data_IF_041487167576
#
_entry.id   IF_041487167576
#
_cell.length_a   1.000
_cell.length_b   1.000
_cell.length_c   1.000
_cell.angle_alpha   90.00
_cell.angle_beta   90.00
_cell.angle_gamma   90.00
#
_symmetry.space_group_name_H-M   'P 1'
#
loop_
_entity.id
_entity.type
_entity.pdbx_description
1 polymer ?
#
# COMPACT_ATOMS: atom_id res chain seq x y z
N UNK A 1 -63.26 46.74 1.15
CA UNK A 1 -63.78 45.94 1.97
C UNK A 1 -62.30 45.03 1.90
N UNK A 2 -61.92 45.29 2.65
CA UNK A 2 -60.73 43.60 2.92
C UNK A 2 -59.55 43.66 2.18
N UNK A 3 -58.47 43.14 2.22
CA UNK A 3 -57.54 43.41 3.79
C UNK A 3 -56.26 43.01 2.83
N UNK A 4 -54.69 43.41 4.38
CA UNK A 4 -53.31 43.30 3.86
C UNK A 4 -53.02 41.81 3.79
N UNK A 5 -51.60 41.43 3.42
CA UNK A 5 -51.15 41.29 4.29
C UNK A 5 -49.55 41.46 3.29
N UNK A 6 -48.54 42.16 4.39
CA UNK A 6 -46.82 42.80 4.20
C UNK A 6 -46.21 41.05 4.37
N UNK A 7 -44.99 40.77 3.56
CA UNK A 7 -44.11 40.26 3.95
C UNK A 7 -43.14 41.26 3.22
N UNK A 8 -42.15 41.52 4.34
CA UNK A 8 -40.76 42.79 3.99
C UNK A 8 -39.71 41.49 4.96
N UNK A 9 -38.43 41.37 4.09
CA UNK A 9 -37.07 40.98 4.26
C UNK A 9 -36.53 41.08 3.51
N UNK A 10 -35.89 42.13 2.96
CA UNK A 10 -34.27 42.32 3.88
C UNK A 10 -33.26 41.46 3.02
N UNK A 11 -32.29 43.01 2.68
CA UNK A 11 -31.19 42.52 1.71
C UNK A 11 -30.01 41.77 2.73
N UNK A 12 -28.92 41.07 1.75
CA UNK A 12 -27.43 40.89 2.08
C UNK A 12 -27.12 39.80 1.54
N UNK A 13 -25.84 39.56 1.34
CA UNK A 13 -24.95 40.47 0.43
C UNK A 13 -23.90 39.58 -0.62
N UNK A 14 -23.10 39.62 -1.41
CA UNK A 14 -21.88 39.23 -2.10
C UNK A 14 -21.46 38.30 -2.62
N UNK A 15 -21.23 38.12 -3.84
CA UNK A 15 -20.51 37.46 -4.46
C UNK A 15 -18.98 36.57 -3.71
N UNK A 16 -18.96 35.16 -3.39
CA UNK A 16 -17.61 34.75 -3.68
C UNK A 16 -17.14 33.36 -4.33
N UNK A 17 -16.80 33.63 -5.65
CA UNK A 17 -15.95 32.84 -6.53
C UNK A 17 -15.65 31.27 -6.73
N UNK A 18 -16.01 31.12 -7.55
CA UNK A 18 -15.97 29.22 -7.85
C UNK A 18 -14.76 28.74 -7.91
N UNK A 19 -14.22 28.26 -6.66
CA UNK A 19 -13.40 27.66 -6.51
C UNK A 19 -13.68 25.93 -6.57
N UNK A 20 -12.70 25.31 -7.01
CA UNK A 20 -12.74 23.94 -7.68
C UNK A 20 -12.21 23.10 -6.39
N UNK A 21 -13.53 22.21 -5.47
CA UNK A 21 -13.01 21.56 -4.77
C UNK A 21 -14.01 20.19 -5.51
N UNK A 22 -12.39 19.76 -6.24
CA UNK A 22 -13.16 17.90 -6.57
C UNK A 22 -12.92 17.50 -4.75
N UNK A 23 -13.84 16.43 -4.30
CA UNK A 23 -14.15 15.80 -3.47
C UNK A 23 -12.78 14.96 -3.48
N UNK A 24 -11.50 14.89 -2.54
CA UNK A 24 -10.92 14.16 -2.57
C UNK A 24 -11.59 13.38 -0.85
N UNK A 25 -12.30 12.50 -1.32
CA UNK A 25 -12.96 11.64 -0.26
C UNK A 25 -11.26 10.89 0.36
N UNK A 26 -10.90 11.82 1.21
CA UNK A 26 -10.21 11.72 2.49
C UNK A 26 -11.03 10.89 3.21
N UNK A 27 -10.93 9.11 3.06
CA UNK A 27 -11.46 8.77 4.74
C UNK A 27 -10.57 9.21 5.95
N UNK A 28 -11.27 9.89 6.88
CA UNK A 28 -10.33 10.13 8.02
C UNK A 28 -10.34 8.79 8.53
N UNK A 29 -8.77 8.22 8.77
CA UNK A 29 -8.71 7.40 9.31
C UNK A 29 -7.99 7.13 10.64
N UNK A 30 -8.57 6.38 11.64
CA UNK A 30 -8.47 6.69 12.79
C UNK A 30 -6.79 6.78 13.27
N UNK A 31 -6.05 6.05 12.49
CA UNK A 31 -5.02 6.00 12.77
C UNK A 31 -4.10 5.55 11.36
N UNK A 32 -2.81 5.03 11.19
CA UNK A 32 -1.99 5.00 9.98
C UNK A 32 -2.21 3.67 9.72
N UNK A 33 -2.20 2.34 11.09
CA UNK A 33 -2.55 1.53 10.74
C UNK A 33 -3.80 1.04 10.06
N UNK A 34 -4.72 1.56 10.28
CA UNK A 34 -6.04 1.62 9.28
C UNK A 34 -6.33 1.74 8.31
N UNK A 35 -5.33 2.66 8.05
CA UNK A 35 -5.07 3.79 6.42
C UNK A 35 -4.35 2.69 5.68
N UNK A 36 -3.10 1.93 6.37
CA UNK A 36 -2.64 0.69 5.24
C UNK A 36 -3.21 -0.60 4.94
N UNK A 37 -3.97 -0.47 5.93
CA UNK A 37 -5.25 -1.94 5.89
C UNK A 37 -6.30 -1.92 4.88
N UNK A 38 -6.63 -0.39 4.99
CA UNK A 38 -7.98 0.03 3.73
C UNK A 38 -7.42 -0.20 2.15
N UNK A 39 -6.12 -0.04 2.16
CA UNK A 39 -5.11 0.07 0.82
C UNK A 39 -5.43 -1.37 0.22
N UNK A 40 -5.36 -2.28 0.75
CA UNK A 40 -4.82 -3.61 0.62
C UNK A 40 -6.24 -4.76 0.31
N UNK A 41 -6.51 -5.18 -1.54
CA UNK A 41 -7.56 -5.94 -1.18
C UNK A 41 -7.14 -7.77 -0.41
N UNK A 42 -7.59 -8.23 0.09
CA UNK A 42 -7.43 -9.53 0.72
C UNK A 42 -7.32 -10.75 -0.39
N UNK A 43 -5.91 -11.16 -0.39
CA UNK A 43 -5.16 -12.33 -1.50
C UNK A 43 -6.61 -13.48 -1.88
N UNK A 44 -7.23 -13.76 -0.60
CA UNK A 44 -8.56 -14.74 -0.94
C UNK A 44 -9.13 -13.97 -2.09
N UNK A 45 -9.67 -12.85 -2.52
CA UNK A 45 -10.43 -11.72 -3.31
C UNK A 45 -9.60 -11.66 -4.68
N UNK A 46 -8.10 -11.79 -4.75
CA UNK A 46 -7.39 -11.25 -5.37
C UNK A 46 -6.94 -12.55 -6.43
N UNK A 47 -6.93 -13.82 -5.74
CA UNK A 47 -6.99 -15.18 -6.16
C UNK A 47 -7.63 -15.59 -7.35
N UNK A 48 -9.11 -15.12 -7.65
CA UNK A 48 -9.95 -15.72 -8.59
C UNK A 48 -9.82 -14.72 -9.90
N UNK A 49 -9.23 -13.50 -9.58
CA UNK A 49 -9.66 -12.43 -10.36
C UNK A 49 -8.71 -12.71 -11.76
N UNK A 50 -8.86 -11.44 -12.82
CA UNK A 50 -7.69 -11.60 -14.10
C UNK A 50 -6.38 -11.53 -13.51
N UNK A 51 -6.05 -10.42 -12.29
CA UNK A 51 -4.89 -9.98 -11.99
C UNK A 51 -4.01 -11.07 -11.15
N UNK A 52 -5.18 -12.20 -10.68
CA UNK A 52 -3.78 -13.39 -10.29
C UNK A 52 -3.23 -14.08 -12.08
N UNK A 53 -4.79 -14.31 -12.77
CA UNK A 53 -4.04 -15.04 -13.72
C UNK A 53 -2.82 -14.69 -14.89
N UNK A 54 -2.67 -12.84 -15.32
CA UNK A 54 -1.68 -12.69 -15.71
C UNK A 54 -0.33 -12.39 -14.58
N UNK A 55 -0.04 -12.35 -13.14
CA UNK A 55 0.73 -12.23 -12.53
C UNK A 55 1.33 -13.58 -12.65
N UNK A 56 2.95 -13.55 -12.49
CA UNK A 56 3.72 -15.27 -12.78
C UNK A 56 4.45 -15.85 -11.59
N UNK A 57 3.12 -15.87 -10.58
CA UNK A 57 3.50 -16.24 -8.90
C UNK A 57 3.57 -18.10 -9.51
N UNK A 58 4.41 -18.61 -8.15
CA UNK A 58 4.55 -20.08 -8.38
C UNK A 58 2.97 -20.08 -7.41
N UNK A 59 2.47 -20.99 -7.92
CA UNK A 59 0.97 -21.06 -7.09
C UNK A 59 1.32 -22.18 -6.15
N UNK A 60 2.39 -22.68 -5.55
CA UNK A 60 2.38 -24.08 -4.86
C UNK A 60 3.13 -23.21 -3.52
N UNK A 61 3.73 -21.69 -3.34
CA UNK A 61 4.45 -21.44 -2.94
C UNK A 61 3.83 -19.83 -2.26
N UNK A 62 3.03 -19.15 -3.18
CA UNK A 62 2.45 -17.99 -2.54
C UNK A 62 1.00 -18.67 -1.76
N UNK A 63 1.56 -17.19 -0.78
CA UNK A 63 0.06 -17.19 0.37
C UNK A 63 -0.09 -15.60 0.71
N UNK A 64 -0.61 -15.16 1.55
CA UNK A 64 -1.11 -13.87 2.49
C UNK A 64 0.00 -14.28 3.27
N UNK A 65 0.58 -12.85 3.89
CA UNK A 65 1.41 -12.48 4.84
C UNK A 65 0.90 -13.40 5.80
N UNK A 66 1.95 -13.71 6.68
CA UNK A 66 1.69 -13.70 8.25
C UNK A 66 1.04 -12.85 8.97
N UNK A 67 0.50 -12.77 9.95
CA UNK A 67 -0.07 -11.82 11.09
C UNK A 67 1.26 -10.89 11.33
N UNK A 68 2.54 -11.59 11.67
CA UNK A 68 3.56 -10.92 12.50
C UNK A 68 4.42 -9.78 10.92
N UNK A 69 4.02 -10.41 9.76
CA UNK A 69 4.56 -10.35 8.54
C UNK A 69 3.75 -8.84 8.47
N UNK A 70 2.51 -8.90 8.67
CA UNK A 70 1.94 -7.40 8.19
C UNK A 70 1.96 -6.57 9.51
N UNK A 71 1.87 -7.19 10.78
CA UNK A 71 2.50 -6.05 11.53
C UNK A 71 3.47 -5.42 11.21
N UNK A 72 4.44 -6.15 10.78
CA UNK A 72 6.06 -5.41 10.68
C UNK A 72 5.80 -4.18 9.37
N UNK A 73 4.91 -4.49 8.42
CA UNK A 73 4.29 -3.13 7.48
C UNK A 73 3.87 -2.66 8.00
N UNK A 74 2.27 -2.32 8.69
CA UNK A 74 1.57 -1.82 9.65
C UNK A 74 2.52 -0.61 10.04
N UNK A 75 3.65 -1.07 10.77
CA UNK A 75 4.26 -0.69 11.64
C UNK A 75 5.47 0.43 10.93
N UNK A 76 5.65 -0.44 9.53
CA UNK A 76 7.05 0.78 8.98
C UNK A 76 6.00 1.80 8.55
N UNK A 77 4.48 1.71 7.69
CA UNK A 77 3.87 2.12 7.63
C UNK A 77 3.67 3.56 8.42
N UNK A 78 3.11 3.48 9.69
CA UNK A 78 2.86 4.14 10.81
C UNK A 78 4.44 5.03 11.48
N UNK A 79 5.28 4.37 11.40
CA UNK A 79 6.62 5.15 12.00
C UNK A 79 7.07 5.90 10.34
N UNK A 80 7.26 5.65 9.18
CA UNK A 80 6.80 6.55 8.00
C UNK A 80 5.92 7.94 8.00
N UNK A 81 4.58 7.90 8.54
CA UNK A 81 3.94 8.44 8.18
C UNK A 81 3.78 9.46 9.67
N UNK A 82 4.10 9.05 10.73
CA UNK A 82 4.42 9.56 11.90
C UNK A 82 5.83 10.45 11.83
N UNK A 83 6.72 9.98 10.68
CA UNK A 83 7.94 10.56 11.37
C UNK A 83 9.05 10.04 12.35
N UNK A 84 8.50 9.12 12.44
CA UNK A 84 9.32 8.51 13.60
C UNK A 84 10.35 7.45 13.46
N UNK A 85 11.52 8.14 12.88
CA UNK A 85 12.69 7.28 12.46
C UNK A 85 13.19 6.57 13.80
N UNK A 86 13.37 6.58 15.05
CA UNK A 86 13.83 5.64 16.14
C UNK A 86 13.01 4.51 16.00
N UNK A 87 12.07 4.59 16.01
CA UNK A 87 11.05 3.30 15.45
C UNK A 87 11.02 2.85 14.54
N UNK A 88 11.09 3.37 13.38
CA UNK A 88 11.69 2.97 11.82
C UNK A 88 13.14 1.92 11.78
N UNK A 89 14.07 2.35 12.66
CA UNK A 89 15.34 2.08 12.80
C UNK A 89 14.67 0.42 13.26
N UNK A 90 14.17 0.16 14.02
CA UNK A 90 14.04 -1.05 14.83
C UNK A 90 13.07 -1.86 13.61
N UNK A 91 13.11 -1.44 12.81
CA UNK A 91 12.08 -2.69 11.86
C UNK A 91 13.08 -3.08 10.48
N UNK A 92 14.13 -3.02 10.49
CA UNK A 92 15.17 -3.05 9.67
C UNK A 92 16.12 -3.70 10.01
N UNK A 93 17.22 -4.61 9.26
CA UNK A 93 17.78 -5.59 9.68
C UNK A 93 18.89 -4.68 9.62
N UNK A 94 19.35 -3.50 8.55
CA UNK A 94 20.42 -2.46 8.78
C UNK A 94 19.85 -1.21 9.00
N UNK A 95 19.92 -0.56 10.13
CA UNK A 95 19.57 0.85 10.43
C UNK A 95 20.40 1.42 9.69
N UNK A 96 21.35 1.83 9.35
CA UNK A 96 22.16 2.75 8.38
C UNK A 96 21.30 3.23 6.84
N UNK A 97 20.33 2.13 6.74
CA UNK A 97 20.00 2.00 5.32
C UNK A 97 18.31 2.19 5.50
N UNK A 98 17.91 2.46 7.04
CA UNK A 98 16.45 2.61 7.12
C UNK A 98 15.68 3.83 6.07
N UNK A 99 16.05 4.69 6.11
CA UNK A 99 15.68 5.51 4.63
C UNK A 99 15.37 5.16 3.64
N UNK A 100 15.30 4.24 3.45
CA UNK A 100 15.18 2.85 2.15
C UNK A 100 13.21 2.65 2.64
N UNK A 101 13.24 2.84 3.34
CA UNK A 101 11.79 2.78 3.92
C UNK A 101 10.83 3.71 3.82
N UNK A 102 11.30 4.99 3.55
CA UNK A 102 11.02 6.13 3.47
C UNK A 102 9.94 5.97 1.69
N UNK A 103 10.63 5.87 1.63
CA UNK A 103 10.27 5.72 -0.41
C UNK A 103 9.70 4.36 -0.42
N UNK A 104 9.92 3.34 -0.09
CA UNK A 104 9.18 1.90 -0.16
C UNK A 104 7.61 3.07 0.67
N UNK A 105 7.26 3.35 1.57
CA UNK A 105 5.93 3.59 2.53
C UNK A 105 5.30 5.05 1.33
N UNK A 106 6.18 5.86 0.81
CA UNK A 106 5.36 7.00 -0.03
C UNK A 106 5.27 6.22 -1.34
N UNK A 107 5.75 5.05 -1.71
CA UNK A 107 5.20 4.82 -3.28
C UNK A 107 3.55 4.09 -2.35
N UNK A 108 3.49 3.10 -1.54
CA UNK A 108 2.65 2.90 -0.99
C UNK A 108 1.50 3.76 -1.12
N UNK A 109 1.34 4.80 -0.38
CA UNK A 109 0.57 6.07 0.00
C UNK A 109 0.46 6.64 -1.35
N UNK A 110 1.40 6.93 -2.29
CA UNK A 110 0.95 7.81 -3.91
C UNK A 110 0.16 6.53 -4.60
N UNK A 111 0.15 5.20 -4.36
CA UNK A 111 -0.47 4.18 -4.87
C UNK A 111 -1.70 4.05 -3.94
N UNK A 112 -2.22 4.37 -2.94
CA UNK A 112 -3.03 4.34 -2.20
C UNK A 112 -4.18 5.64 -2.97
N UNK A 113 -3.54 6.32 -3.00
CA UNK A 113 -4.53 7.72 -3.76
C UNK A 113 -4.54 7.27 -5.16
N UNK A 114 -4.32 6.33 -5.88
CA UNK A 114 -4.84 5.93 -7.16
C UNK A 114 -6.20 4.63 -7.06
N UNK A 115 -7.64 5.32 -7.29
CA UNK A 115 -8.56 5.00 -7.46
C UNK A 115 -8.84 3.69 -8.31
N UNK A 116 -7.73 3.34 -9.00
CA UNK A 116 -7.62 3.05 -10.58
C UNK A 116 -6.88 1.17 -10.20
N UNK A 117 -7.64 0.61 -10.05
CA UNK A 117 -6.77 -1.29 -9.77
C UNK A 117 -6.85 -2.08 -8.85
N UNK A 118 -6.65 -3.12 -8.74
CA UNK A 118 -6.98 -4.33 -7.68
C UNK A 118 -5.59 -4.14 -6.86
N UNK A 119 -5.39 -3.64 -5.63
CA UNK A 119 -4.11 -3.52 -4.84
C UNK A 119 -3.99 -4.75 -3.94
N UNK A 120 -2.49 -5.23 -3.72
CA UNK A 120 -2.87 -6.30 -3.10
C UNK A 120 -1.09 -6.91 -2.65
N UNK A 121 -1.49 -6.97 -1.62
CA UNK A 121 0.14 -8.40 -1.17
C UNK A 121 0.40 -9.48 -1.12
N UNK A 122 1.43 -10.36 -1.36
CA UNK A 122 1.71 -11.57 -1.33
C UNK A 122 3.04 -11.80 -0.87
N UNK A 123 3.08 -13.07 -0.14
CA UNK A 123 4.60 -13.29 0.34
C UNK A 123 4.88 -15.06 -0.63
N UNK A 124 6.14 -14.78 -0.45
CA UNK A 124 6.49 -16.41 -0.78
C UNK A 124 8.13 -16.57 -0.45
N UNK A 125 8.41 -17.83 0.46
CA UNK A 125 9.59 -17.97 0.83
C UNK A 125 10.70 -17.78 -0.20
N UNK A 126 11.64 -17.57 0.23
CA UNK A 126 13.02 -16.93 -0.46
C UNK A 126 13.34 -18.35 -1.22
N UNK A 127 13.96 -18.56 -2.10
CA UNK A 127 14.33 -19.65 -3.28
C UNK A 127 15.46 -19.32 -4.25
N UNK A 128 16.89 -19.37 -3.72
CA UNK A 128 17.72 -19.40 -4.51
C UNK A 128 17.72 -19.93 -5.93
N UNK A 129 16.99 -21.34 -6.21
CA UNK A 129 17.20 -22.01 -7.40
C UNK A 129 16.12 -21.20 -8.63
N UNK A 130 15.04 -20.68 -7.74
CA UNK A 130 14.38 -19.61 -8.76
C UNK A 130 15.21 -18.68 -9.28
N UNK A 131 15.32 -18.46 -10.62
CA UNK A 131 16.16 -17.43 -11.77
C UNK A 131 15.24 -16.03 -11.24
N UNK A 132 13.91 -16.04 -10.75
CA UNK A 132 13.86 -14.50 -10.50
C UNK A 132 14.06 -14.35 -8.81
N UNK A 133 13.87 -15.28 -8.10
CA UNK A 133 15.16 -15.11 -6.58
C UNK A 133 15.76 -14.71 -7.12
N UNK A 134 16.54 -15.31 -7.19
CA UNK A 134 18.27 -14.80 -7.58
C UNK A 134 18.48 -13.48 -8.06
N UNK A 135 17.82 -13.01 -9.08
CA UNK A 135 18.05 -12.00 -10.08
C UNK A 135 17.27 -10.86 -8.81
N UNK A 136 16.75 -11.03 -8.06
CA UNK A 136 16.10 -9.94 -6.82
C UNK A 136 16.71 -9.80 -5.67
N UNK A 137 17.34 -11.10 -5.10
CA UNK A 137 18.46 -10.93 -4.38
C UNK A 137 20.08 -10.91 -4.61
N UNK A 138 20.51 -10.46 -5.87
CA UNK A 138 21.42 -10.47 -6.24
C UNK A 138 21.97 -8.57 -5.29
N UNK A 139 21.35 -7.95 -5.44
CA UNK A 139 21.77 -6.63 -4.61
C UNK A 139 21.79 -6.71 -3.15
N UNK A 140 21.47 -7.75 -2.85
CA UNK A 140 21.39 -7.38 -1.06
C UNK A 140 22.44 -8.29 -0.31
N UNK A 141 22.76 -7.35 1.22
CA UNK A 141 23.59 -7.87 2.03
C UNK A 141 23.93 -9.29 2.15
N UNK A 142 22.81 -10.47 2.15
CA UNK A 142 22.66 -10.87 2.39
C UNK A 142 21.32 -11.98 1.73
N UNK A 143 21.08 -13.23 1.99
CA UNK A 143 19.53 -13.87 0.83
C UNK A 143 18.80 -13.70 2.30
N UNK A 144 17.37 -13.17 2.00
CA UNK A 144 16.45 -13.18 2.91
C UNK A 144 15.82 -14.17 3.01
N UNK A 145 14.64 -14.88 3.93
CA UNK A 145 13.73 -15.56 4.28
C UNK A 145 13.04 -15.45 3.45
N UNK A 146 12.12 -14.13 3.28
CA UNK A 146 11.19 -13.91 2.30
C UNK A 146 11.16 -13.02 1.25
N UNK A 147 10.17 -13.20 0.00
CA UNK A 147 9.93 -11.98 -0.64
C UNK A 147 8.57 -11.91 -0.54
N UNK A 148 7.94 -10.36 -0.62
CA UNK A 148 6.63 -10.11 -0.59
C UNK A 148 6.58 -9.32 -1.77
N UNK A 149 5.77 -9.26 -2.32
CA UNK A 149 5.57 -8.70 -3.69
C UNK A 149 4.25 -7.71 -3.07
N UNK A 150 4.22 -6.51 -3.85
CA UNK A 150 3.29 -5.44 -3.56
C UNK A 150 3.21 -5.09 -5.17
N UNK A 151 1.78 -4.99 -5.77
CA UNK A 151 1.16 -4.95 -6.30
C UNK A 151 -0.65 -4.53 -7.03
N UNK A 152 -0.27 -3.56 -7.82
CA UNK A 152 -1.06 -2.43 -8.43
C UNK A 152 -1.42 -3.38 -10.21
N UNK A 153 -2.91 -4.01 -10.13
CA UNK A 153 -3.13 -4.47 -11.21
C UNK A 153 -4.48 -3.85 -11.55
N UNK A 154 -4.53 -3.01 -13.00
CA UNK A 154 -5.11 -2.45 -13.23
C UNK A 154 -5.88 -3.15 -14.75
N UNK A 155 -7.09 -3.70 -14.47
CA UNK A 155 -8.00 -4.40 -15.39
C UNK A 155 -8.19 -3.62 -16.75
N UNK A 156 -8.11 -3.83 -17.97
CA UNK A 156 -8.07 -3.17 -19.20
C UNK A 156 -9.17 -3.37 -19.98
N UNK A 157 -10.46 -4.13 -19.45
CA UNK A 157 -11.28 -4.47 -20.02
C UNK A 157 -11.76 -6.21 -20.10
N UNK A 158 -12.67 -6.57 -20.60
CA UNK A 158 -12.91 -8.13 -21.00
C UNK A 158 -11.62 -8.45 -22.17
N UNK A 159 -10.89 -9.03 -22.14
CA UNK A 159 -9.85 -9.98 -22.69
C UNK A 159 -8.64 -9.18 -22.77
N UNK A 160 -8.24 -8.35 -22.30
CA UNK A 160 -7.17 -7.32 -21.92
C UNK A 160 -6.24 -8.05 -21.35
N UNK A 161 -5.05 -8.25 -21.32
CA UNK A 161 -3.78 -7.86 -20.14
C UNK A 161 -4.19 -6.70 -19.17
N UNK A 162 -4.27 -7.30 -18.15
CA UNK A 162 -3.97 -6.20 -17.02
C UNK A 162 -2.32 -5.10 -17.04
N UNK A 163 -2.52 -4.20 -16.60
CA UNK A 163 -1.23 -3.06 -16.20
C UNK A 163 -1.11 -3.40 -14.91
N UNK A 164 0.42 -4.03 -14.74
CA UNK A 164 0.76 -4.32 -13.54
C UNK A 164 1.97 -3.11 -12.77
N UNK A 165 1.78 -2.30 -12.21
CA UNK A 165 2.81 -1.64 -11.46
C UNK A 165 3.01 -2.09 -10.17
N UNK A 166 4.34 -2.00 -9.61
CA UNK A 166 4.63 -2.56 -7.87
C UNK A 166 6.70 -3.29 -7.89
N UNK A 167 6.77 -3.54 -6.79
CA UNK A 167 7.96 -3.94 -6.71
C UNK A 167 7.80 -5.10 -5.52
N UNK A 168 9.07 -5.41 -4.96
CA UNK A 168 9.04 -6.42 -3.72
C UNK A 168 9.73 -5.64 -2.51
N UNK A 169 9.11 -5.99 -1.53
CA UNK A 169 10.47 -6.27 -0.36
C UNK A 169 10.40 -7.23 0.12
N UNK A 170 12.00 -7.10 0.60
CA UNK A 170 12.90 -8.52 0.92
C UNK A 170 12.55 -8.37 2.70
N UNK A 171 12.46 -9.60 2.97
CA UNK A 171 11.86 -10.00 4.59
C UNK A 171 13.40 -10.79 5.25
N UNK A 172 13.49 -10.84 6.89
CA UNK A 172 14.64 -11.20 7.11
C UNK A 172 14.47 -11.57 8.57
N UNK A 173 14.45 -13.06 9.21
CA UNK A 173 14.16 -13.26 10.46
C UNK A 173 15.55 -12.82 11.25
N UNK A 174 15.50 -12.27 12.01
CA UNK A 174 16.42 -11.86 13.11
C UNK A 174 16.23 -11.71 14.09
N UNK A 175 16.37 -12.54 15.47
CA UNK A 175 16.27 -13.18 16.79
C UNK A 175 14.58 -13.42 17.20
N UNK A 176 14.19 -13.98 15.84
CA UNK A 176 12.80 -14.51 16.22
C UNK A 176 11.99 -13.33 15.52
N UNK A 177 12.44 -12.22 15.03
CA UNK A 177 10.92 -11.33 14.63
C UNK A 177 11.45 -10.99 13.07
N UNK A 178 10.54 -10.74 12.35
CA UNK A 178 10.38 -10.16 11.11
C UNK A 178 11.01 -8.87 10.99
N UNK A 179 12.25 -8.82 10.21
CA UNK A 179 13.05 -7.26 9.61
C UNK A 179 12.58 -7.04 8.53
N UNK A 180 12.76 -5.72 7.73
CA UNK A 180 12.63 -5.46 6.23
C UNK A 180 14.10 -5.36 6.18
N UNK A 181 14.86 -6.22 4.95
CA UNK A 181 16.08 -6.34 5.04
C UNK A 181 16.60 -5.27 4.07
N UNK A 182 16.61 -4.58 4.20
CA UNK A 182 17.10 -2.89 3.40
C UNK A 182 18.83 -3.09 2.28
N UNK A 183 18.77 -2.60 1.40
CA UNK A 183 19.91 -2.43 0.50
C UNK A 183 21.39 -2.14 0.69
#
# INVERSE_FOLDING_TARGET
MNAAYHTLIVLLGSAVLLHHKIPALGQDFTSPEDEFDSIFTPLSQVKDSICARYHNWNRGTVSPLSQDQLLLFRNAYAAVSLADDDWLKTLVTDIDNYLDMYSFVSNIRQLAQTDMGVKYLFQEPFDDKQKQHRRLGSNLSSEPDAIVGIFWCQPMGENSAPRFTGGYAYLKRRDGDWKFQTR
#
